data_IF_227961562268
#
_entry.id   IF_227961562268
#
_cell.length_a   1.000
_cell.length_b   1.000
_cell.length_c   1.000
_cell.angle_alpha   90.00
_cell.angle_beta   90.00
_cell.angle_gamma   90.00
#
_symmetry.space_group_name_H-M   'P 1'
#
loop_
_entity.id
_entity.type
_entity.pdbx_description
1 polymer ?
#
# COMPACT_ATOMS: atom_id res chain seq x y z
N UNK A 1 -65.66 2.84 -31.51
CA UNK A 1 -65.36 2.18 -29.80
C UNK A 1 -64.66 0.62 -29.86
N UNK A 2 -63.34 1.02 -29.74
CA UNK A 2 -62.48 -0.10 -29.16
C UNK A 2 -62.02 -0.46 -28.06
N UNK A 3 -62.84 -1.20 -27.31
CA UNK A 3 -62.11 -1.89 -25.98
C UNK A 3 -60.85 -2.12 -25.94
N UNK A 4 -60.01 -1.61 -25.14
CA UNK A 4 -58.60 -2.36 -24.52
C UNK A 4 -58.73 -3.25 -23.30
N UNK A 5 -58.22 -4.16 -23.62
CA UNK A 5 -58.35 -4.97 -22.36
C UNK A 5 -56.72 -4.78 -22.03
N UNK A 6 -56.97 -4.77 -20.62
CA UNK A 6 -55.31 -4.59 -20.14
C UNK A 6 -55.26 -6.40 -19.88
N UNK A 7 -53.76 -6.79 -19.47
CA UNK A 7 -54.04 -8.20 -18.92
C UNK A 7 -53.79 -7.71 -17.75
N UNK A 8 -54.48 -8.43 -16.82
CA UNK A 8 -54.28 -8.53 -15.58
C UNK A 8 -52.54 -9.79 -15.06
N UNK A 9 -51.63 -9.05 -14.57
CA UNK A 9 -50.64 -9.80 -14.28
C UNK A 9 -50.55 -10.60 -13.38
N UNK A 10 -50.59 -11.94 -13.60
CA UNK A 10 -50.25 -12.85 -12.11
C UNK A 10 -49.07 -12.01 -11.08
N UNK A 11 -49.21 -12.15 -9.91
CA UNK A 11 -48.32 -12.32 -8.55
C UNK A 11 -47.94 -13.51 -8.43
N UNK A 12 -47.06 -14.08 -8.91
CA UNK A 12 -46.22 -15.27 -8.36
C UNK A 12 -44.49 -14.61 -8.26
N UNK A 13 -44.35 -15.38 -7.71
CA UNK A 13 -42.40 -15.34 -7.25
C UNK A 13 -41.71 -13.88 -6.99
N UNK A 14 -42.23 -12.87 -5.81
CA UNK A 14 -41.40 -12.27 -5.14
C UNK A 14 -40.24 -13.26 -4.72
N UNK A 15 -38.97 -12.96 -4.82
CA UNK A 15 -37.76 -14.07 -3.88
C UNK A 15 -38.18 -13.54 -2.58
N UNK A 16 -38.25 -14.87 -1.69
CA UNK A 16 -38.15 -14.08 0.05
C UNK A 16 -37.29 -13.22 0.51
N UNK A 17 -37.13 -12.56 1.10
CA UNK A 17 -36.08 -11.74 1.74
C UNK A 17 -35.62 -12.99 2.22
N UNK A 18 -34.19 -12.91 2.33
CA UNK A 18 -32.81 -13.61 3.45
C UNK A 18 -33.22 -13.71 4.84
N UNK A 19 -33.80 -15.12 5.30
CA UNK A 19 -33.84 -14.95 6.93
C UNK A 19 -33.07 -14.52 7.99
N UNK A 20 -32.95 -14.29 8.96
CA UNK A 20 -32.07 -13.61 9.63
C UNK A 20 -30.81 -14.20 10.28
N UNK A 21 -31.18 -15.31 10.07
CA UNK A 21 -29.61 -16.59 10.42
C UNK A 21 -28.86 -16.57 9.38
N UNK A 22 -28.53 -15.57 8.37
CA UNK A 22 -27.26 -15.68 7.54
C UNK A 22 -26.83 -14.11 7.85
N UNK A 23 -27.01 -13.21 8.51
CA UNK A 23 -26.45 -12.13 9.25
C UNK A 23 -24.69 -12.59 9.37
N UNK A 24 -24.05 -11.91 8.84
CA UNK A 24 -22.38 -12.20 9.25
C UNK A 24 -22.70 -11.85 11.00
N UNK A 25 -21.82 -13.10 11.38
CA UNK A 25 -20.94 -12.71 13.19
C UNK A 25 -20.55 -11.93 13.56
N UNK A 26 -20.97 -11.31 14.62
CA UNK A 26 -19.88 -9.96 15.10
C UNK A 26 -18.75 -10.27 14.92
N UNK A 27 -18.24 -11.72 14.91
CA UNK A 27 -16.87 -12.43 15.28
C UNK A 27 -16.16 -12.34 13.43
N UNK A 28 -16.73 -11.60 12.26
CA UNK A 28 -16.38 -11.35 11.07
C UNK A 28 -15.44 -10.07 10.92
N UNK A 29 -14.93 -9.26 12.34
CA UNK A 29 -14.33 -8.67 12.37
C UNK A 29 -13.09 -8.92 11.70
N UNK A 30 -12.05 -7.98 10.63
CA UNK A 30 -11.04 -8.38 10.18
C UNK A 30 -9.98 -7.98 11.50
N UNK A 31 -9.32 -9.17 11.56
CA UNK A 31 -8.09 -8.68 12.50
C UNK A 31 -7.21 -7.82 12.34
N UNK A 32 -6.57 -7.46 13.38
CA UNK A 32 -5.32 -7.00 13.02
C UNK A 32 -4.54 -7.23 11.62
N UNK A 33 -4.07 -5.99 9.94
CA UNK A 33 -3.33 -6.73 9.16
C UNK A 33 -2.08 -7.17 9.66
N UNK A 34 -2.11 -8.30 9.43
CA UNK A 34 -0.80 -9.09 9.31
C UNK A 34 0.27 -8.69 8.34
N UNK A 35 1.21 -8.42 8.46
CA UNK A 35 2.14 -7.75 6.94
C UNK A 35 2.36 -9.20 6.62
N UNK A 36 2.60 -9.75 5.21
CA UNK A 36 2.98 -10.48 4.62
C UNK A 36 3.46 -11.37 4.95
N UNK A 37 3.97 -12.76 4.67
CA UNK A 37 5.50 -13.50 5.26
C UNK A 37 6.47 -12.33 4.37
N UNK A 38 7.85 -12.73 5.58
CA UNK A 38 9.16 -11.58 4.93
C UNK A 38 9.17 -11.83 3.36
N UNK A 39 9.55 -11.26 2.84
CA UNK A 39 9.90 -10.85 1.52
C UNK A 39 11.10 -12.16 1.23
N UNK A 40 10.08 -12.66 -0.06
CA UNK A 40 11.49 -13.88 -0.50
C UNK A 40 12.57 -13.35 -0.98
N UNK A 41 13.11 -12.39 -1.29
CA UNK A 41 14.18 -11.78 -1.86
C UNK A 41 14.32 -10.49 -1.29
N UNK A 42 15.69 -9.75 -0.90
CA UNK A 42 15.71 -8.69 -0.43
C UNK A 42 15.45 -7.72 -1.25
N UNK A 43 14.73 -6.60 -1.24
CA UNK A 43 14.13 -5.87 -2.07
C UNK A 43 15.04 -4.43 -2.11
N UNK A 44 15.54 -3.58 -2.82
CA UNK A 44 16.12 -2.47 -2.20
C UNK A 44 15.64 -1.73 -1.54
N UNK A 45 16.14 -0.62 -1.07
CA UNK A 45 15.65 0.67 0.14
C UNK A 45 14.67 1.02 -0.85
N UNK A 46 13.18 1.59 -0.16
CA UNK A 46 12.25 2.48 -1.00
C UNK A 46 12.20 3.62 0.20
N UNK A 47 12.71 4.78 0.20
CA UNK A 47 12.16 6.26 0.69
C UNK A 47 11.02 7.08 0.33
N UNK A 48 10.22 6.91 1.07
CA UNK A 48 9.08 7.48 1.24
C UNK A 48 8.86 9.11 1.40
N UNK A 49 8.28 10.13 0.60
CA UNK A 49 8.31 11.61 1.19
C UNK A 49 7.76 11.90 2.64
N UNK A 50 7.28 11.30 3.33
CA UNK A 50 7.24 11.47 5.15
C UNK A 50 8.07 10.92 5.46
N UNK A 51 8.96 9.96 5.34
CA UNK A 51 10.00 9.37 6.02
C UNK A 51 11.31 10.50 5.39
N UNK A 52 11.55 10.52 4.33
CA UNK A 52 11.99 11.82 4.22
C UNK A 52 12.24 12.80 4.66
N UNK A 53 10.68 13.79 4.72
CA UNK A 53 10.28 14.77 5.89
C UNK A 53 11.10 13.99 7.63
N UNK A 54 11.00 13.38 8.12
CA UNK A 54 11.19 13.09 9.58
C UNK A 54 12.94 12.64 9.38
N UNK A 55 13.55 12.53 8.28
CA UNK A 55 15.31 12.77 8.07
C UNK A 55 15.28 13.98 8.55
N UNK A 56 15.10 15.11 7.55
CA UNK A 56 15.27 16.28 7.66
C UNK A 56 14.87 16.84 8.54
N UNK A 57 13.99 16.49 9.51
CA UNK A 57 13.38 17.44 10.83
C UNK A 57 14.81 16.65 11.82
N UNK A 58 15.04 15.34 12.03
CA UNK A 58 15.93 14.22 12.80
C UNK A 58 17.32 15.71 12.56
N UNK A 59 17.82 15.79 11.43
CA UNK A 59 18.94 16.09 11.40
C UNK A 59 18.99 17.51 11.74
N UNK A 60 18.05 18.29 11.44
CA UNK A 60 17.81 19.49 11.88
C UNK A 60 17.88 19.67 13.86
N UNK A 61 17.48 18.53 14.37
CA UNK A 61 18.01 18.13 15.62
C UNK A 61 19.26 18.02 16.21
N UNK A 62 20.07 16.87 15.60
CA UNK A 62 21.37 16.47 15.96
C UNK A 62 22.33 17.98 16.01
N UNK A 63 22.22 18.76 15.40
CA UNK A 63 23.28 19.66 15.54
C UNK A 63 23.30 20.03 16.98
N UNK A 64 22.51 19.60 17.98
CA UNK A 64 22.73 20.17 19.39
C UNK A 64 22.55 18.61 19.90
N UNK A 65 22.96 17.61 19.38
CA UNK A 65 22.86 15.99 20.10
C UNK A 65 24.34 14.99 19.97
N UNK A 66 24.34 14.28 21.09
CA UNK A 66 25.58 13.27 20.50
C UNK A 66 25.11 12.06 19.87
N UNK A 67 23.73 11.60 19.37
CA UNK A 67 23.59 10.73 18.70
C UNK A 67 23.01 10.92 17.66
N UNK A 68 23.50 10.54 16.45
CA UNK A 68 23.87 10.27 14.90
C UNK A 68 22.73 9.45 14.10
N UNK A 69 22.15 8.57 15.28
CA UNK A 69 21.39 7.69 14.70
C UNK A 69 19.54 7.64 14.71
N UNK A 70 19.20 7.27 14.11
CA UNK A 70 17.50 7.51 13.71
C UNK A 70 16.99 5.94 13.31
N UNK A 71 15.74 5.84 13.59
CA UNK A 71 15.06 4.45 13.31
C UNK A 71 14.41 5.09 12.62
N UNK A 72 14.18 4.61 11.07
CA UNK A 72 13.45 4.74 10.21
C UNK A 72 13.06 3.82 9.37
N UNK A 73 12.03 3.31 8.38
CA UNK A 73 11.44 2.66 7.29
C UNK A 73 11.90 3.02 5.89
N UNK A 74 12.13 1.84 5.41
CA UNK A 74 12.55 2.36 3.78
C UNK A 74 12.04 0.99 3.17
N UNK A 75 10.35 0.86 3.56
CA UNK A 75 9.85 -0.45 3.04
C UNK A 75 8.28 -0.10 3.36
N UNK A 76 7.73 1.29 3.54
CA UNK A 76 6.38 1.58 3.38
C UNK A 76 6.08 1.22 4.71
N UNK A 77 6.62 1.16 6.12
CA UNK A 77 6.11 0.86 7.57
C UNK A 77 6.33 -0.60 7.62
N UNK A 78 6.70 -1.38 6.74
CA UNK A 78 6.68 -3.09 6.73
C UNK A 78 8.00 -3.51 7.90
N UNK A 79 9.26 -2.75 7.72
CA UNK A 79 10.18 -3.16 8.84
C UNK A 79 10.75 -1.58 9.09
N UNK A 80 11.47 -1.90 10.31
CA UNK A 80 12.40 -0.74 10.58
C UNK A 80 13.57 -0.29 10.71
N UNK A 81 14.14 0.34 10.15
CA UNK A 81 16.20 -0.31 10.03
C UNK A 81 16.84 1.18 10.92
N UNK A 82 17.58 0.98 11.61
CA UNK A 82 18.93 2.02 12.19
C UNK A 82 19.50 2.94 11.04
N UNK A 83 19.63 3.72 11.10
CA UNK A 83 20.20 4.74 10.11
C UNK A 83 21.31 5.38 10.72
N UNK A 84 22.35 6.27 10.40
CA UNK A 84 23.21 7.01 10.70
C UNK A 84 22.98 8.34 9.96
N UNK A 85 22.87 9.41 10.39
CA UNK A 85 22.87 10.43 9.82
C UNK A 85 24.40 11.32 9.81
N UNK A 86 24.46 11.57 8.67
CA UNK A 86 26.30 12.42 8.37
C UNK A 86 25.78 13.74 7.75
N UNK A 87 27.44 14.44 7.39
CA UNK A 87 26.92 15.57 6.84
C UNK A 87 26.60 15.76 5.24
N UNK A 88 27.10 14.30 4.97
CA UNK A 88 26.57 14.13 3.23
C UNK A 88 25.47 13.07 2.89
N UNK A 89 25.04 12.72 4.26
CA UNK A 89 23.47 12.01 3.88
C UNK A 89 23.32 10.78 4.23
N UNK A 90 22.13 10.10 4.36
CA UNK A 90 22.28 9.16 5.21
C UNK A 90 22.95 7.78 4.99
N UNK A 91 23.44 6.77 5.88
CA UNK A 91 24.41 5.67 6.22
C UNK A 91 23.29 4.34 6.52
N UNK A 92 23.94 2.86 6.50
CA UNK A 92 23.36 2.27 7.21
C UNK A 92 24.45 2.28 8.41
N UNK A 93 24.58 1.62 9.68
CA UNK A 93 25.52 1.38 10.85
C UNK A 93 26.33 0.52 10.32
N UNK A 94 27.88 0.99 10.72
CA UNK A 94 28.75 0.57 10.22
C UNK A 94 29.38 0.21 8.67
N UNK A 95 29.20 1.27 8.28
CA UNK A 95 29.42 1.43 6.48
C UNK A 95 30.83 2.46 6.72
N UNK A 96 31.86 1.96 5.73
CA UNK A 96 33.16 2.68 5.89
C UNK A 96 32.82 4.49 5.31
N UNK A 97 33.05 5.42 6.63
CA UNK A 97 32.54 6.91 6.17
C UNK A 97 33.12 7.57 4.72
N UNK A 98 34.36 6.26 4.28
CA UNK A 98 34.66 6.81 3.13
C UNK A 98 33.61 6.37 1.67
N UNK A 99 32.92 5.19 1.66
CA UNK A 99 32.07 4.80 1.04
C UNK A 99 30.39 6.16 0.61
N UNK A 100 30.32 6.19 -0.56
CA UNK A 100 28.87 6.91 -0.81
C UNK A 100 27.99 6.94 -0.05
N UNK A 101 27.22 7.93 0.76
CA UNK A 101 26.17 7.21 1.44
C UNK A 101 24.59 6.40 0.57
N UNK A 102 23.85 6.20 1.63
CA UNK A 102 23.21 5.44 0.52
C UNK A 102 21.64 6.69 -0.06
N UNK A 103 21.96 7.48 0.26
CA UNK A 103 21.02 8.54 -0.30
C UNK A 103 21.62 10.12 0.45
N UNK A 104 21.95 10.69 -0.34
CA UNK A 104 22.10 12.13 -0.37
C UNK A 104 21.19 13.21 0.10
N UNK A 105 21.86 14.73 1.18
CA UNK A 105 20.78 15.01 1.39
C UNK A 105 19.94 16.28 0.83
N UNK A 106 20.47 16.34 -0.39
CA UNK A 106 20.20 17.20 -1.96
C UNK A 106 18.71 16.41 -2.55
N UNK A 107 19.00 14.79 -2.81
CA UNK A 107 17.86 13.56 -3.17
C UNK A 107 16.56 13.68 -2.17
N UNK A 108 17.62 13.59 -0.35
CA UNK A 108 15.93 13.70 0.63
C UNK A 108 15.07 14.81 0.39
N UNK A 109 15.81 16.12 0.50
CA UNK A 109 15.44 17.20 -0.11
C UNK A 109 14.03 17.15 -1.50
N UNK A 110 14.55 16.73 -2.36
CA UNK A 110 13.99 16.25 -3.32
C UNK A 110 12.31 15.15 -3.07
N UNK A 111 13.07 14.63 -2.37
CA UNK A 111 11.83 13.36 -2.25
C UNK A 111 10.50 13.81 -1.24
N UNK A 112 11.46 14.04 -0.32
CA UNK A 112 10.50 15.26 1.03
C UNK A 112 9.04 16.13 0.48
N UNK A 113 9.58 16.54 -0.87
CA UNK A 113 8.82 17.36 -1.83
C UNK A 113 7.72 16.77 -2.76
N UNK A 114 7.95 15.21 -3.57
CA UNK A 114 7.18 14.41 -3.95
C UNK A 114 6.23 13.51 -3.23
N UNK A 115 5.29 14.09 -2.97
CA UNK A 115 3.97 13.30 -1.96
C UNK A 115 3.76 12.21 -2.80
N UNK A 116 3.83 12.00 -4.29
CA UNK A 116 3.16 10.88 -4.96
C UNK A 116 4.41 10.10 -5.68
N UNK A 117 5.68 9.94 -5.05
CA UNK A 117 6.79 9.30 -5.29
C UNK A 117 6.99 8.44 -4.22
N UNK A 118 7.40 7.43 -4.84
CA UNK A 118 8.72 6.62 -3.63
C UNK A 118 10.04 6.04 -4.38
N UNK A 119 10.61 6.48 -4.18
CA UNK A 119 12.20 6.55 -4.68
C UNK A 119 13.38 5.37 -4.02
N UNK A 120 13.25 4.09 -5.31
CA UNK A 120 14.67 3.31 -4.98
C UNK A 120 15.89 4.17 -4.54
N UNK A 121 16.53 3.70 -3.55
CA UNK A 121 17.72 4.14 -3.17
C UNK A 121 18.65 3.03 -3.25
N UNK A 122 19.90 3.45 -3.89
CA UNK A 122 21.49 2.90 -3.98
C UNK A 122 22.41 3.62 -3.61
N UNK A 123 23.57 3.17 -3.22
CA UNK A 123 24.61 3.68 -2.00
C UNK A 123 25.34 4.47 -3.67
N UNK A 124 25.46 5.83 -3.61
CA UNK A 124 26.48 6.33 -4.75
C UNK A 124 25.63 6.82 -5.64
N UNK A 125 24.94 6.28 -5.73
CA UNK A 125 23.70 6.44 -7.10
C UNK A 125 22.58 7.72 -6.80
N UNK A 126 22.08 8.18 -7.62
CA UNK A 126 21.17 9.30 -7.52
C UNK A 126 19.86 8.41 -7.32
N UNK A 127 19.29 8.77 -6.29
CA UNK A 127 17.76 8.33 -5.93
C UNK A 127 16.83 8.29 -7.21
N UNK A 128 16.17 7.12 -7.41
CA UNK A 128 15.46 7.15 -8.74
C UNK A 128 14.15 6.45 -7.98
N UNK A 129 12.86 7.35 -9.14
CA UNK A 129 11.85 7.02 -8.77
C UNK A 129 11.24 5.71 -9.09
N UNK A 130 10.11 4.70 -8.23
CA UNK A 130 10.10 3.57 -8.72
C UNK A 130 8.85 3.78 -9.64
N UNK A 131 8.89 3.57 -10.87
CA UNK A 131 8.60 3.54 -11.97
C UNK A 131 8.45 3.07 -13.33
N UNK A 132 7.48 2.14 -13.88
CA UNK A 132 7.86 1.73 -15.35
C UNK A 132 7.09 2.08 -15.99
N UNK A 133 7.31 1.82 -17.31
CA UNK A 133 7.14 2.37 -18.54
C UNK A 133 6.52 1.46 -19.15
N UNK A 134 5.21 0.46 -19.46
CA UNK A 134 5.22 -0.86 -20.15
C UNK A 134 4.87 -0.18 -21.43
N UNK A 135 5.46 -0.24 -22.58
CA UNK A 135 5.54 -0.22 -24.19
C UNK A 135 4.30 -0.43 -24.46
N UNK A 136 4.01 -2.22 -23.90
CA UNK A 136 2.72 -2.27 -24.60
C UNK A 136 1.39 -1.68 -24.46
N UNK A 137 1.50 -1.06 -23.35
CA UNK A 137 0.00 -0.47 -22.73
C UNK A 137 0.28 1.35 -23.22
N UNK A 138 1.74 1.39 -23.58
CA UNK A 138 2.29 2.62 -23.69
C UNK A 138 1.74 3.70 -21.80
N UNK A 139 1.99 2.67 -21.49
CA UNK A 139 1.32 3.91 -19.55
C UNK A 139 2.39 3.44 -18.25
N UNK A 140 2.84 4.74 -18.35
CA UNK A 140 3.97 4.57 -16.66
C UNK A 140 2.84 3.80 -15.35
N UNK A 141 3.65 3.39 -15.31
CA UNK A 141 2.89 3.19 -13.41
C UNK A 141 4.14 2.68 -12.61
N UNK A 142 3.90 3.49 -11.40
CA UNK A 142 4.36 4.18 -10.20
C UNK A 142 3.77 3.71 -9.30
N UNK A 143 4.70 3.06 -8.15
CA UNK A 143 4.16 2.99 -6.78
C UNK A 143 4.30 4.51 -5.66
N UNK A 144 3.12 4.95 -5.19
CA UNK A 144 2.84 6.06 -4.40
C UNK A 144 2.68 5.56 -3.07
N UNK A 145 3.56 6.08 -2.11
CA UNK A 145 2.92 6.32 -0.71
C UNK A 145 1.66 6.99 -0.49
N UNK A 146 0.70 6.24 0.52
CA UNK A 146 -0.72 7.07 0.82
C UNK A 146 -0.48 8.32 2.17
N UNK A 147 0.15 7.55 3.12
CA UNK A 147 0.47 7.86 4.43
C UNK A 147 1.47 6.97 5.51
N UNK A 148 2.26 7.70 6.36
CA UNK A 148 2.49 6.97 7.42
C UNK A 148 1.69 5.84 8.01
N UNK A 149 2.30 4.79 7.99
CA UNK A 149 1.75 2.98 8.74
C UNK A 149 0.71 2.83 7.81
N UNK A 150 0.08 3.82 6.36
CA UNK A 150 -0.58 2.47 5.47
C UNK A 150 0.26 2.61 4.21
N UNK A 151 -0.79 1.35 3.78
CA UNK A 151 0.33 0.77 2.55
C UNK A 151 0.07 1.61 1.03
N UNK A 152 0.76 1.12 0.60
CA UNK A 152 0.92 2.42 -1.09
C UNK A 152 -0.55 2.22 -2.10
N UNK A 153 -0.58 2.84 -2.64
CA UNK A 153 -1.23 2.65 -3.95
C UNK A 153 -0.19 2.67 -5.08
N UNK A 154 -0.88 2.17 -6.12
CA UNK A 154 -0.24 2.10 -7.25
C UNK A 154 -1.04 3.25 -8.51
N UNK A 155 -0.13 4.24 -8.86
CA UNK A 155 -0.67 5.33 -9.97
C UNK A 155 -0.54 4.36 -11.33
N UNK A 156 -1.73 4.34 -12.16
CA UNK A 156 -1.71 3.91 -13.77
C UNK A 156 -1.76 4.92 -14.67
N UNK A 157 -1.08 5.27 -15.39
CA UNK A 157 -0.77 7.09 -15.95
C UNK A 157 -1.21 8.00 -15.28
N UNK A 158 -1.00 8.13 -14.08
CA UNK A 158 -1.51 9.25 -13.26
C UNK A 158 -2.65 8.81 -12.17
N UNK A 159 -3.26 7.90 -12.69
CA UNK A 159 -4.63 7.56 -11.59
C UNK A 159 -4.28 6.55 -10.73
N UNK A 160 -4.98 6.64 -9.19
CA UNK A 160 -4.69 5.36 -8.34
C UNK A 160 -5.18 4.56 -8.61
N UNK A 161 -5.07 3.20 -8.62
CA UNK A 161 -5.18 1.99 -8.27
C UNK A 161 -6.50 2.05 -7.50
N UNK A 162 -6.03 2.54 -6.42
CA UNK A 162 -7.26 2.18 -4.82
C UNK A 162 -7.39 3.66 -4.38
N UNK A 163 -8.79 3.01 -3.93
CA UNK A 163 -9.61 5.06 -3.41
C UNK A 163 -8.50 4.83 -2.34
N UNK A 164 -8.36 6.08 -1.64
CA UNK A 164 -7.65 6.72 -0.82
C UNK A 164 -7.88 8.41 -0.44
N UNK A 165 -7.66 9.02 0.73
CA UNK A 165 -7.89 10.07 0.88
C UNK A 165 -8.70 10.32 2.64
N UNK A 166 -9.46 11.42 2.72
CA UNK A 166 -10.37 11.27 4.02
C UNK A 166 -10.57 10.50 4.38
N UNK A 167 -10.49 9.82 5.48
CA UNK A 167 -10.41 7.98 6.27
C UNK A 167 -10.59 7.43 5.54
N UNK A 168 -9.97 7.00 4.69
CA UNK A 168 -9.81 6.18 3.43
C UNK A 168 -8.54 5.46 2.84
N UNK A 169 -8.02 4.70 3.57
CA UNK A 169 -6.56 3.75 2.82
C UNK A 169 -6.90 2.70 2.09
N UNK A 170 -5.66 2.34 1.27
CA UNK A 170 -5.97 1.64 0.50
C UNK A 170 -5.83 -0.11 0.79
N UNK A 171 -5.76 -0.58 1.91
CA UNK A 171 -6.51 -1.85 3.08
C UNK A 171 -8.04 -1.40 3.14
N UNK A 172 -8.46 -0.79 3.77
CA UNK A 172 -10.00 -0.08 4.19
C UNK A 172 -10.82 -0.43 2.93
N UNK A 173 -10.29 0.23 1.64
CA UNK A 173 -11.04 0.01 0.62
C UNK A 173 -10.59 -1.36 0.07
N UNK A 174 -10.43 -2.01 -0.08
CA UNK A 174 -9.80 -3.33 -0.16
C UNK A 174 -10.65 -4.25 1.10
N UNK A 175 -10.81 -3.67 2.23
CA UNK A 175 -11.86 -4.62 3.02
C UNK A 175 -13.11 -3.83 2.64
N UNK A 176 -13.39 -3.13 2.16
CA UNK A 176 -14.64 -2.89 1.97
C UNK A 176 -15.31 -3.83 0.88
N UNK A 177 -14.45 -3.66 -0.40
CA UNK A 177 -14.38 -4.41 -1.29
C UNK A 177 -14.80 -6.18 -1.00
N UNK A 178 -13.71 -6.63 0.18
CA UNK A 178 -13.79 -7.85 -0.09
C UNK A 178 -15.07 -8.27 0.97
N UNK A 179 -15.88 -6.94 1.98
CA UNK A 179 -17.06 -6.88 2.57
C UNK A 179 -18.41 -7.23 1.77
N UNK A 180 -18.10 -6.58 0.49
CA UNK A 180 -19.15 -6.23 -0.34
C UNK A 180 -19.55 -7.49 -1.37
N UNK A 181 -18.76 -8.34 -1.74
CA UNK A 181 -18.49 -9.77 -2.14
C UNK A 181 -19.46 -10.92 -1.45
N UNK A 182 -20.03 -11.62 -1.85
CA UNK A 182 -20.66 -12.91 -0.83
C UNK A 182 -19.56 -13.58 0.07
N UNK A 183 -19.85 -14.23 1.41
CA UNK A 183 -19.17 -14.51 1.89
C UNK A 183 -17.66 -15.97 1.90
N UNK A 184 -16.54 -15.35 1.71
CA UNK A 184 -15.69 -16.53 1.54
C UNK A 184 -15.21 -17.46 2.41
N UNK A 185 -15.92 -18.82 2.24
CA UNK A 185 -15.68 -19.71 3.05
C UNK A 185 -14.68 -20.14 3.25
N UNK A 186 -14.19 -21.34 4.11
CA UNK A 186 -13.35 -21.98 4.47
C UNK A 186 -12.73 -22.99 3.18
N UNK A 187 -11.95 -22.95 2.82
CA UNK A 187 -11.61 -24.12 1.48
C UNK A 187 -12.18 -23.34 0.27
N UNK A 188 -12.36 -22.57 -0.12
CA UNK A 188 -13.32 -21.63 -1.35
C UNK A 188 -11.93 -21.86 -2.31
N UNK A 189 -12.25 -21.75 -3.94
CA UNK A 189 -11.45 -21.35 -4.62
C UNK A 189 -11.23 -19.92 -4.97
N UNK A 190 -10.91 -18.93 -4.67
CA UNK A 190 -10.52 -17.48 -5.28
C UNK A 190 -9.93 -17.51 -6.39
N UNK A 191 -11.02 -16.64 -7.51
CA UNK A 191 -10.07 -16.23 -8.76
C UNK A 191 -9.90 -14.65 -8.02
N UNK A 192 -8.60 -14.30 -8.06
CA UNK A 192 -9.16 -12.27 -8.02
C UNK A 192 -8.33 -12.15 -9.48
N UNK A 193 -9.31 -11.50 -10.46
CA UNK A 193 -9.18 -10.82 -11.59
C UNK A 193 -8.65 -9.15 -11.93
N UNK A 194 -7.23 -8.78 -12.18
CA UNK A 194 -7.16 -7.30 -12.00
C UNK A 194 -6.06 -7.14 -10.88
N UNK A 195 -5.57 -8.41 -10.46
CA UNK A 195 -5.23 -8.10 -9.02
C UNK A 195 -4.22 -7.00 -8.56
N UNK A 196 -3.49 -6.25 -9.53
CA UNK A 196 -3.26 -5.68 -8.91
C UNK A 196 -2.23 -5.36 -8.00
N UNK A 197 -1.80 -4.76 -6.83
CA UNK A 197 -1.12 -5.02 -5.66
C UNK A 197 -1.15 -6.15 -5.19
N UNK A 198 -1.91 -6.82 -5.23
CA UNK A 198 -2.59 -8.32 -4.29
C UNK A 198 -2.85 -8.08 -2.83
N UNK A 199 -3.81 -6.54 -2.90
CA UNK A 199 -4.15 -6.56 -2.16
C UNK A 199 -5.65 -7.43 -1.60
N UNK A 200 -6.73 -7.19 -2.36
CA UNK A 200 -7.72 -8.44 -2.37
C UNK A 200 -7.41 -9.91 -2.08
N UNK A 201 -6.38 -10.04 -2.67
CA UNK A 201 -5.43 -11.48 -2.58
C UNK A 201 -5.20 -11.96 -1.64
N UNK A 202 -4.43 -10.98 -1.32
CA UNK A 202 -3.83 -11.40 0.33
C UNK A 202 -5.12 -11.44 1.57
N UNK A 203 -6.20 -10.32 1.29
CA UNK A 203 -7.19 -10.94 2.48
C UNK A 203 -7.97 -11.41 2.28
N UNK A 204 -8.50 -11.76 1.15
CA UNK A 204 -9.00 -13.22 0.15
C UNK A 204 -8.44 -14.35 0.88
N UNK A 205 -7.15 -14.49 0.75
CA UNK A 205 -5.92 -15.57 1.49
C UNK A 205 -6.30 -15.71 3.04
N UNK A 206 -6.57 -14.77 4.16
CA UNK A 206 -6.16 -15.50 5.13
C UNK A 206 -7.95 -15.49 5.86
N UNK A 207 -8.94 -15.79 4.67
CA UNK A 207 -10.47 -16.21 5.42
C UNK A 207 -9.98 -17.84 4.38
N UNK A 208 -9.54 -17.98 3.32
CA UNK A 208 -9.11 -19.61 3.02
C UNK A 208 -8.25 -20.24 3.45
N UNK A 209 -8.47 -20.90 4.33
CA UNK A 209 -7.01 -21.79 4.51
C UNK A 209 -6.41 -22.45 3.53
N UNK A 210 -4.86 -21.47 3.57
CA UNK A 210 -4.05 -22.46 2.58
C UNK A 210 -3.87 -24.12 3.15
N UNK A 211 -3.95 -25.08 2.43
CA UNK A 211 -3.39 -26.13 2.80
C UNK A 211 -1.79 -25.77 1.83
#
# INVERSE_FOLDING_TARGET
MCQSTKPTASAENMPTSPTTEDAPSDDDTWGPWEPPLPPLDPHPPILSWYVAKDLIEEWGEIANSAEDTVIASLDFDVSTVELVLTEDGVRFPGEDPRSPPLVTWPDIVTIAQDEKGAYVLRPGERAERFQVFSEDTSRAVSLMPSSPGYAPTALIAGFSMHRFGVGVDPMEDTARKIAAVAPIRKGARVLDICTGLAYTASMARNKVSLF
#
